data_IF_102181698145
#
_entry.id   IF_102181698145
#
_cell.length_a   1.000
_cell.length_b   1.000
_cell.length_c   1.000
_cell.angle_alpha   90.00
_cell.angle_beta   90.00
_cell.angle_gamma   90.00
#
_symmetry.space_group_name_H-M   'P 1'
#
loop_
_entity.id
_entity.type
_entity.pdbx_description
1 polymer ?
#
# COMPACT_ATOMS: atom_id res chain seq x y z
N UNK A 1 -7.15 15.34 -6.03
CA UNK A 1 -7.78 15.64 -5.07
C UNK A 1 -7.93 14.28 -4.58
N UNK A 2 -8.10 12.90 -4.92
CA UNK A 2 -7.98 11.36 -4.12
C UNK A 2 -6.41 11.33 -3.96
N UNK A 3 -5.71 11.53 -4.93
CA UNK A 3 -4.27 11.72 -4.43
C UNK A 3 -3.73 12.06 -2.91
N UNK A 4 -4.28 13.22 -3.16
CA UNK A 4 -3.94 14.81 -1.88
C UNK A 4 -4.62 13.76 -0.68
N UNK A 5 -5.96 13.23 -0.89
CA UNK A 5 -6.28 12.65 0.61
C UNK A 5 -5.20 11.69 0.95
N UNK A 6 -5.18 10.45 -0.18
CA UNK A 6 -4.55 9.56 0.15
C UNK A 6 -3.46 10.02 1.02
N UNK A 7 -2.54 10.85 0.14
CA UNK A 7 -1.00 11.01 1.18
C UNK A 7 -1.71 11.83 2.25
N UNK A 8 -2.31 12.70 2.61
CA UNK A 8 -2.69 13.20 4.35
C UNK A 8 -3.07 12.28 5.11
N UNK A 9 -4.17 10.69 4.49
CA UNK A 9 -4.52 10.45 5.30
C UNK A 9 -3.07 9.12 5.64
N UNK A 10 -2.65 9.18 4.55
CA UNK A 10 -0.61 8.09 4.78
C UNK A 10 -0.43 9.34 6.34
N UNK A 11 0.10 10.20 5.98
CA UNK A 11 0.39 11.11 7.05
C UNK A 11 0.32 10.68 7.92
N UNK A 12 -0.71 10.61 8.41
CA UNK A 12 -1.88 10.99 10.02
C UNK A 12 -1.44 9.14 10.02
N UNK A 13 -1.73 8.33 9.70
CA UNK A 13 -1.54 7.39 9.64
C UNK A 13 -0.17 6.79 10.63
N UNK A 14 1.01 7.16 9.62
CA UNK A 14 1.90 6.75 9.64
C UNK A 14 2.80 7.80 11.01
N UNK A 15 1.84 8.93 11.17
CA UNK A 15 2.78 9.69 12.17
C UNK A 15 1.88 9.52 13.89
N UNK A 16 1.08 8.40 13.69
CA UNK A 16 0.03 7.84 14.74
C UNK A 16 0.59 6.15 15.00
N UNK A 17 1.69 5.99 14.21
CA UNK A 17 2.02 4.44 14.71
C UNK A 17 3.71 4.29 13.96
N UNK A 18 4.01 2.97 14.54
CA UNK A 18 5.56 2.93 14.17
C UNK A 18 4.99 1.41 13.15
N UNK A 19 4.80 1.99 11.93
CA UNK A 19 4.64 0.72 10.99
C UNK A 19 5.84 0.19 10.02
N UNK A 20 5.91 -0.69 10.04
CA UNK A 20 6.90 -1.53 9.10
C UNK A 20 7.06 -1.36 7.91
N UNK A 21 5.58 -1.16 7.46
CA UNK A 21 5.34 -0.86 5.62
C UNK A 21 5.37 1.15 6.14
N UNK A 22 6.03 1.75 6.75
CA UNK A 22 6.14 2.89 6.10
C UNK A 22 6.89 3.61 5.00
N UNK A 23 6.19 4.29 4.46
CA UNK A 23 6.61 4.74 2.94
C UNK A 23 6.75 5.96 3.15
N UNK A 24 8.13 6.82 2.32
CA UNK A 24 8.53 8.20 2.38
C UNK A 24 7.37 8.80 2.07
N UNK A 25 6.60 9.89 2.43
CA UNK A 25 5.78 10.75 1.99
C UNK A 25 6.23 12.03 1.17
N UNK A 26 7.40 12.48 1.45
CA UNK A 26 8.10 13.40 0.42
C UNK A 26 9.52 14.03 1.25
N UNK A 27 10.11 14.38 0.55
CA UNK A 27 11.88 14.96 0.90
C UNK A 27 12.12 15.57 2.26
N UNK A 28 10.64 16.38 2.77
CA UNK A 28 11.14 16.81 3.42
C UNK A 28 10.59 16.16 5.28
N UNK A 29 9.63 15.81 4.77
CA UNK A 29 8.90 14.61 5.84
C UNK A 29 9.13 13.32 6.23
N UNK A 30 10.02 12.83 4.98
CA UNK A 30 10.73 11.33 4.94
C UNK A 30 9.16 10.38 5.60
N UNK A 31 9.55 9.40 6.49
CA UNK A 31 8.68 8.37 6.77
C UNK A 31 7.94 8.50 7.91
N UNK A 32 8.55 8.84 8.52
CA UNK A 32 7.98 9.20 10.21
C UNK A 32 8.15 8.61 10.97
N UNK A 33 8.87 7.23 10.64
CA UNK A 33 9.09 5.92 11.56
C UNK A 33 9.66 6.32 13.46
N UNK A 34 9.95 7.54 13.25
CA UNK A 34 10.84 7.56 14.37
C UNK A 34 10.06 8.71 15.12
N UNK A 35 9.36 9.57 13.78
CA UNK A 35 8.78 10.83 14.63
C UNK A 35 7.17 11.11 14.88
N UNK A 36 6.96 10.12 15.95
CA UNK A 36 5.60 9.99 16.54
C UNK A 36 4.91 11.00 17.19
N UNK A 37 3.60 11.54 16.94
CA UNK A 37 2.91 12.57 17.41
C UNK A 37 2.81 13.06 19.01
N UNK A 38 2.59 11.58 19.06
CA UNK A 38 2.46 11.88 21.09
C UNK A 38 3.97 11.53 22.07
N UNK A 39 5.20 11.05 21.07
CA UNK A 39 6.03 10.42 21.67
C UNK A 39 5.91 9.01 21.49
N UNK A 40 4.98 7.92 21.40
CA UNK A 40 4.83 6.56 21.61
C UNK A 40 3.39 6.33 20.50
N UNK A 41 3.46 4.85 19.95
CA UNK A 41 2.69 4.82 18.69
C UNK A 41 1.44 4.59 19.51
N UNK A 42 0.28 5.30 18.90
CA UNK A 42 -1.18 5.06 19.64
C UNK A 42 -2.09 4.54 18.36
N UNK A 43 -1.86 3.96 17.44
CA UNK A 43 -2.30 2.80 16.68
C UNK A 43 -1.42 1.89 16.03
N UNK A 44 -1.97 0.49 15.27
CA UNK A 44 -1.16 -0.43 15.00
C UNK A 44 -1.81 -0.18 13.52
N UNK A 45 -0.76 0.25 12.56
CA UNK A 45 -1.63 1.03 11.01
C UNK A 45 -0.40 -0.21 9.96
N UNK A 46 -0.55 -0.62 9.06
CA UNK A 46 0.23 -1.09 7.90
C UNK A 46 -0.45 -1.33 6.49
N UNK A 47 0.22 -0.79 5.48
CA UNK A 47 -0.55 -0.47 4.15
C UNK A 47 0.24 -1.34 3.22
N UNK A 48 -0.81 -1.78 2.59
CA UNK A 48 -0.17 -3.04 1.48
C UNK A 48 -0.63 -2.66 0.00
N UNK A 49 -1.21 -1.61 -0.18
CA UNK A 49 -1.38 -0.96 -1.61
C UNK A 49 -0.63 -0.96 -2.68
N UNK A 50 -0.78 -1.47 -4.00
CA UNK A 50 0.20 -1.12 -5.18
C UNK A 50 0.14 0.02 -5.25
N UNK A 51 1.68 0.57 -5.75
CA UNK A 51 1.29 2.16 -6.45
C UNK A 51 1.67 1.96 -7.91
N UNK A 52 0.44 2.45 -8.90
CA UNK A 52 0.30 2.38 -9.96
C UNK A 52 0.92 2.59 -11.08
N UNK A 53 2.49 3.06 -10.44
CA UNK A 53 3.22 3.27 -11.32
C UNK A 53 3.80 2.47 -12.44
N UNK A 54 4.30 2.53 -13.45
CA UNK A 54 4.02 1.74 -14.46
C UNK A 54 5.57 0.62 -13.83
N UNK A 55 6.47 1.19 -13.33
CA UNK A 55 7.52 0.87 -12.59
C UNK A 55 7.02 -0.57 -11.96
N UNK A 56 6.51 -0.14 -10.47
CA UNK A 56 5.96 -1.13 -9.29
C UNK A 56 5.04 -1.82 -10.25
N UNK A 57 3.88 -1.85 -11.09
CA UNK A 57 3.49 -2.45 -11.74
C UNK A 57 4.31 -3.52 -12.72
N UNK A 58 5.52 -3.40 -12.97
CA UNK A 58 5.53 -4.31 -14.02
C UNK A 58 6.89 -5.07 -12.97
N UNK A 59 7.54 -4.40 -11.91
CA UNK A 59 8.14 -5.61 -11.11
C UNK A 59 7.25 -6.25 -10.37
N UNK A 60 5.84 -6.51 -10.20
CA UNK A 60 5.04 -6.95 -9.85
C UNK A 60 4.56 -8.02 -10.82
N UNK A 61 4.49 -7.32 -11.71
CA UNK A 61 3.69 -8.88 -12.91
C UNK A 61 4.41 -7.98 -14.61
N UNK A 62 5.51 -8.70 -14.87
CA UNK A 62 6.44 -8.42 -15.82
C UNK A 62 5.48 -8.56 -17.26
N UNK A 63 4.62 -9.58 -17.17
CA UNK A 63 3.89 -10.07 -18.56
C UNK A 63 2.90 -8.84 -18.79
N UNK A 64 2.86 -7.46 -17.96
CA UNK A 64 1.88 -6.29 -18.51
C UNK A 64 3.19 -5.38 -18.77
N UNK A 65 3.36 -5.73 -20.53
CA UNK A 65 4.13 -4.83 -21.34
C UNK A 65 3.53 -3.85 -22.07
N UNK A 66 1.80 -4.08 -22.25
CA UNK A 66 1.35 -2.58 -22.61
C UNK A 66 1.04 -1.35 -21.70
N UNK A 67 1.55 -0.14 -22.37
CA UNK A 67 1.85 0.82 -21.68
C UNK A 67 0.25 1.76 -21.52
N UNK A 68 -0.24 1.45 -22.38
CA UNK A 68 -1.59 1.93 -22.54
C UNK A 68 -2.51 1.18 -20.94
N UNK A 69 -2.48 -0.05 -20.96
CA UNK A 69 -3.04 -0.65 -20.45
C UNK A 69 -2.04 -0.23 -19.15
N UNK A 70 -1.25 -0.55 -18.40
CA UNK A 70 -0.69 0.16 -16.94
C UNK A 70 -0.85 1.07 -16.90
N UNK A 71 -1.38 2.67 -18.05
CA UNK A 71 -1.65 4.01 -17.65
C UNK A 71 -3.02 4.06 -17.30
N UNK A 72 -3.83 2.89 -17.66
CA UNK A 72 -5.17 2.77 -17.71
C UNK A 72 -5.70 2.22 -16.17
N UNK A 73 -5.00 1.60 -15.63
CA UNK A 73 -5.07 1.24 -14.10
C UNK A 73 -5.21 1.99 -12.97
N UNK A 74 -4.54 3.05 -12.99
CA UNK A 74 -4.86 4.38 -12.09
C UNK A 74 -6.83 4.61 -12.47
N UNK A 75 -7.28 4.37 -13.76
CA UNK A 75 -9.12 4.23 -13.73
C UNK A 75 -9.48 2.92 -13.00
N UNK A 76 -9.13 2.73 -11.45
CA UNK A 76 -10.23 2.16 -10.72
C UNK A 76 -11.92 1.83 -10.99
N UNK A 77 -12.44 2.56 -11.48
CA UNK A 77 -14.20 2.09 -11.58
C UNK A 77 -13.82 1.92 -12.90
N UNK A 78 -12.99 1.98 -13.81
CA UNK A 78 -13.31 1.05 -15.37
C UNK A 78 -13.55 -0.49 -15.16
N UNK A 79 -14.83 -0.67 -15.45
CA UNK A 79 -14.86 -2.16 -15.53
C UNK A 79 -13.60 -3.03 -16.28
N UNK A 80 -13.26 -2.58 -17.15
CA UNK A 80 -12.23 -3.15 -17.60
C UNK A 80 -10.86 -3.22 -17.01
N UNK A 81 -10.39 -2.35 -16.21
CA UNK A 81 -9.63 -2.92 -14.99
C UNK A 81 -9.49 -3.72 -14.12
N UNK A 82 -10.76 -3.81 -13.69
CA UNK A 82 -10.92 -4.78 -12.32
C UNK A 82 -10.23 -5.99 -12.45
N UNK A 83 -10.41 -6.93 -13.42
CA UNK A 83 -10.01 -8.25 -13.16
C UNK A 83 -8.56 -8.04 -13.28
N UNK A 84 -7.51 -7.09 -13.81
CA UNK A 84 -5.92 -6.72 -13.86
C UNK A 84 -5.59 -6.27 -12.29
N UNK A 85 -6.36 -5.42 -12.08
CA UNK A 85 -6.58 -5.00 -10.27
C UNK A 85 -6.51 -5.94 -9.32
N UNK A 86 -8.15 -6.54 -9.32
CA UNK A 86 -8.21 -7.60 -8.30
C UNK A 86 -6.72 -8.55 -8.54
N UNK A 87 -6.06 -9.49 -9.76
CA UNK A 87 -5.04 -9.81 -10.10
C UNK A 87 -3.77 -9.14 -9.27
N UNK A 88 -3.36 -7.77 -9.55
CA UNK A 88 -2.10 -7.43 -8.57
C UNK A 88 -2.51 -7.34 -7.00
N UNK A 89 -3.77 -7.06 -6.93
CA UNK A 89 -4.58 -6.57 -5.27
C UNK A 89 -3.83 -8.82 -5.02
N UNK A 90 -4.22 -9.24 -5.56
CA UNK A 90 -4.04 -10.57 -5.03
C UNK A 90 -2.42 -11.30 -4.77
N UNK A 91 -1.79 -10.59 -5.90
CA UNK A 91 -0.31 -10.83 -5.70
C UNK A 91 0.49 -10.34 -4.54
N UNK A 92 0.13 -9.04 -4.61
CA UNK A 92 0.79 -7.94 -3.33
C UNK A 92 0.32 -8.67 -2.11
N UNK A 93 -1.01 -8.86 -1.85
CA UNK A 93 -1.66 -9.69 -0.76
C UNK A 93 -0.40 -11.09 -0.85
N UNK A 94 -0.63 -11.40 -1.24
CA UNK A 94 0.32 -12.99 -1.22
C UNK A 94 2.02 -12.63 -0.86
N UNK A 95 2.08 -11.28 -2.03
CA UNK A 95 3.74 -11.03 -0.91
C UNK A 95 4.30 -10.52 0.03
N UNK A 96 3.28 -9.36 0.61
CA UNK A 96 3.48 -8.44 1.61
C UNK A 96 2.62 -8.75 2.83
N UNK A 97 1.50 -9.68 2.55
CA UNK A 97 0.75 -9.67 4.04
C UNK A 97 1.37 -11.20 4.91
N UNK A 98 1.73 -10.83 5.29
CA UNK A 98 2.79 -11.98 6.53
C UNK A 98 1.64 -12.61 7.64
N UNK A 99 1.76 -13.63 8.30
CA UNK A 99 1.36 -13.97 9.39
C UNK A 99 1.75 -13.50 10.54
N UNK A 100 2.51 -12.86 10.38
CA UNK A 100 3.13 -12.11 11.99
C UNK A 100 2.95 -10.28 11.78
N UNK A 101 2.48 -10.18 10.54
CA UNK A 101 1.78 -8.64 10.93
C UNK A 101 0.10 -8.87 11.32
N UNK A 102 -0.07 -9.65 11.99
CA UNK A 102 -1.27 -9.94 12.84
C UNK A 102 -0.81 -10.36 14.08
N UNK A 103 -1.60 -9.82 15.26
CA UNK A 103 -1.74 -10.14 16.11
C UNK A 103 -1.89 -11.52 16.54
N UNK A 104 -1.37 -12.38 17.71
CA UNK A 104 -1.66 -13.85 17.76
C UNK A 104 -3.19 -13.55 18.24
N UNK A 105 -3.91 -13.17 18.72
CA UNK A 105 -5.38 -13.20 18.83
C UNK A 105 -6.59 -13.00 17.61
N UNK A 106 -5.47 -12.56 16.55
CA UNK A 106 -5.94 -12.98 15.24
C UNK A 106 -6.56 -14.54 14.75
N UNK A 107 -7.51 -14.69 14.20
CA UNK A 107 -7.92 -15.90 14.06
C UNK A 107 -7.55 -15.94 12.47
N UNK A 108 -6.44 -16.66 11.70
CA UNK A 108 -5.67 -16.88 10.41
C UNK A 108 -6.27 -18.18 10.28
N UNK A 109 -6.82 -18.24 8.93
CA UNK A 109 -7.40 -18.76 8.31
C UNK A 109 -5.83 -20.32 8.05
N UNK A 110 -6.35 -21.40 8.17
CA UNK A 110 -5.01 -22.55 8.54
C UNK A 110 -4.98 -22.45 6.97
N UNK A 111 -2.88 -22.03 6.61
CA UNK A 111 -2.77 -22.21 4.82
C UNK A 111 -2.40 -23.40 4.34
#
# INVERSE_FOLDING_TARGET
MMEDVATMQQTLLQWLSSSPTARTIDREVGDLRHDLLAGTPLLTYLRYDLELAAEQVRALAPELRDDKLVSSLSEMDAPENMNVLHQLGMRVGARDVQAHDFPAHFDLPAA
#
